data_IF_822296566640
#
_entry.id   IF_822296566640
#
_cell.length_a   1.000
_cell.length_b   1.000
_cell.length_c   1.000
_cell.angle_alpha   90.00
_cell.angle_beta   90.00
_cell.angle_gamma   90.00
#
_symmetry.space_group_name_H-M   'P 1'
#
loop_
_entity.id
_entity.type
_entity.pdbx_description
1 polymer ?
#
# COMPACT_ATOMS: atom_id res chain seq x y z
N UNK A 1 -11.38 25.28 -15.77
CA UNK A 1 -11.46 23.86 -16.66
C UNK A 1 -9.42 23.47 -16.13
N UNK A 2 -9.18 24.02 -16.58
CA UNK A 2 -7.29 23.48 -16.53
C UNK A 2 -6.97 22.70 -15.25
N UNK A 3 -7.26 23.76 -14.22
CA UNK A 3 -6.60 22.98 -13.11
C UNK A 3 -7.25 22.36 -12.43
N UNK A 4 -8.96 22.19 -12.40
CA UNK A 4 -9.65 21.05 -12.09
C UNK A 4 -9.07 19.94 -12.77
N UNK A 5 -9.04 19.56 -13.91
CA UNK A 5 -8.37 18.56 -14.90
C UNK A 5 -7.20 17.99 -14.24
N UNK A 6 -6.47 18.98 -14.13
CA UNK A 6 -5.19 18.32 -13.57
C UNK A 6 -5.34 17.85 -12.01
N UNK A 7 -5.93 18.38 -10.88
CA UNK A 7 -6.42 17.86 -9.91
C UNK A 7 -7.03 16.64 -10.39
N UNK A 8 -7.73 16.38 -11.13
CA UNK A 8 -8.48 15.00 -11.62
C UNK A 8 -7.17 13.80 -11.48
N UNK A 9 -6.45 13.84 -12.82
CA UNK A 9 -5.25 13.95 -13.34
C UNK A 9 -4.14 12.87 -12.06
N UNK A 10 -4.20 13.91 -11.15
CA UNK A 10 -3.27 13.82 -10.13
C UNK A 10 -3.65 12.98 -8.72
N UNK A 11 -5.20 13.49 -8.50
CA UNK A 11 -5.94 12.51 -7.98
C UNK A 11 -5.59 11.07 -8.46
N UNK A 12 -6.56 10.88 -9.79
CA UNK A 12 -6.48 9.54 -10.70
C UNK A 12 -5.05 8.70 -10.03
N UNK A 13 -3.99 9.33 -10.68
CA UNK A 13 -2.64 8.53 -10.70
C UNK A 13 -2.08 8.14 -9.21
N UNK A 14 -2.41 9.15 -8.24
CA UNK A 14 -2.23 8.71 -6.90
C UNK A 14 -2.76 7.70 -6.33
N UNK A 15 -4.31 7.55 -6.85
CA UNK A 15 -5.16 6.85 -6.37
C UNK A 15 -4.76 5.12 -6.53
N UNK A 16 -4.31 5.11 -8.35
CA UNK A 16 -3.68 3.82 -8.77
C UNK A 16 -2.44 3.68 -8.29
N UNK A 17 -1.07 4.57 -7.44
CA UNK A 17 -0.09 4.18 -6.73
C UNK A 17 -0.63 3.66 -5.47
N UNK A 18 -1.53 4.55 -5.02
CA UNK A 18 -1.56 3.35 -3.74
C UNK A 18 -2.11 2.12 -3.33
N UNK A 19 -3.17 2.20 -4.35
CA UNK A 19 -3.83 0.71 -5.25
C UNK A 19 -2.93 -0.27 -4.88
N UNK A 20 -1.77 0.14 -5.97
CA UNK A 20 -1.01 -0.91 -6.51
C UNK A 20 0.51 -1.36 -5.42
N UNK A 21 0.40 -0.15 -4.74
CA UNK A 21 1.53 -0.40 -3.47
C UNK A 21 1.28 -1.09 -1.91
N UNK A 22 -0.43 -1.02 -2.02
CA UNK A 22 -1.09 -1.29 -0.90
C UNK A 22 -1.21 -3.28 -1.22
N UNK A 23 -1.90 -3.50 -2.67
CA UNK A 23 -2.54 -4.63 -2.85
C UNK A 23 -1.01 -5.21 -3.78
N UNK A 24 -0.34 -5.23 -4.11
CA UNK A 24 0.99 -5.46 -5.15
C UNK A 24 1.95 -5.61 -4.38
N UNK A 25 2.21 -5.29 -3.00
CA UNK A 25 2.94 -5.67 -1.95
C UNK A 25 2.95 -7.80 -1.83
N UNK A 26 1.60 -8.13 -2.38
CA UNK A 26 1.76 -9.93 -1.90
C UNK A 26 2.55 -10.01 -3.12
N UNK A 27 2.96 -9.65 -4.11
CA UNK A 27 3.43 -10.01 -5.03
C UNK A 27 5.29 -9.75 -5.25
N UNK A 28 5.57 -8.40 -4.31
CA UNK A 28 6.85 -7.86 -4.48
C UNK A 28 7.32 -7.94 -3.31
N UNK A 29 8.91 -8.63 -2.92
CA UNK A 29 9.48 -7.78 -1.81
C UNK A 29 10.28 -7.32 -2.33
N UNK A 30 10.91 -5.80 -1.00
CA UNK A 30 11.15 -4.97 -1.11
C UNK A 30 12.53 -5.29 0.05
N UNK A 31 13.38 -5.53 -0.12
CA UNK A 31 14.36 -5.74 0.92
C UNK A 31 14.32 -7.14 1.42
N UNK A 32 14.04 -6.89 3.11
CA UNK A 32 14.01 -7.66 3.94
C UNK A 32 12.59 -7.13 4.91
N UNK A 33 11.91 -6.18 4.27
CA UNK A 33 10.40 -5.49 4.65
C UNK A 33 9.36 -6.06 4.27
N UNK A 34 9.54 -6.54 2.87
CA UNK A 34 8.42 -7.37 2.58
C UNK A 34 8.55 -8.31 2.32
N UNK A 35 8.34 -9.41 2.95
CA UNK A 35 8.34 -11.05 2.21
C UNK A 35 6.83 -11.13 2.11
N UNK A 36 6.64 -11.45 0.36
CA UNK A 36 5.53 -12.05 -0.17
C UNK A 36 4.65 -12.99 0.74
N UNK A 37 5.51 -14.41 1.22
CA UNK A 37 4.97 -15.18 1.25
C UNK A 37 4.07 -14.99 2.92
N UNK A 38 4.50 -13.92 3.34
CA UNK A 38 3.91 -14.03 4.98
C UNK A 38 3.04 -12.87 4.47
N UNK A 39 2.85 -12.49 3.46
CA UNK A 39 1.30 -11.11 2.94
C UNK A 39 0.35 -12.03 2.21
N UNK A 40 0.66 -12.81 1.46
CA UNK A 40 -0.65 -13.52 0.81
C UNK A 40 -1.43 -14.55 1.96
N UNK A 41 -2.04 -13.61 2.89
CA UNK A 41 -2.98 -14.14 3.49
C UNK A 41 -4.41 -13.78 3.47
N UNK A 42 -5.37 -14.03 4.09
CA UNK A 42 -6.67 -13.59 4.08
C UNK A 42 -7.13 -13.48 5.62
N UNK A 43 -6.51 -12.53 6.43
CA UNK A 43 -6.83 -12.38 7.86
C UNK A 43 -7.55 -10.65 8.21
N UNK A 44 -8.92 -11.14 8.85
CA UNK A 44 -8.90 -9.98 9.49
C UNK A 44 -8.41 -9.72 10.82
N UNK A 45 -7.96 -8.31 11.22
CA UNK A 45 -7.39 -7.20 12.27
C UNK A 45 -8.03 -6.45 12.49
N UNK A 46 -9.08 -6.72 13.63
CA UNK A 46 -9.97 -5.75 14.32
C UNK A 46 -9.68 -5.06 15.60
N UNK A 47 -8.76 -5.57 16.04
CA UNK A 47 -8.32 -5.29 17.80
C UNK A 47 -7.37 -3.80 17.29
N UNK A 48 -7.88 -3.02 17.88
CA UNK A 48 -7.31 -1.56 17.69
C UNK A 48 -5.64 -1.62 18.59
N UNK A 49 -5.00 -1.19 17.56
CA UNK A 49 -3.73 -0.69 17.84
C UNK A 49 -3.00 -1.94 18.89
N UNK A 50 -3.17 -2.94 18.06
CA UNK A 50 -2.40 -4.58 18.82
C UNK A 50 -0.87 -4.37 18.29
N UNK A 51 -0.23 -3.80 17.82
CA UNK A 51 0.81 -4.23 17.29
C UNK A 51 1.90 -2.89 18.25
N UNK A 52 1.40 -2.16 18.42
CA UNK A 52 1.66 -1.58 19.98
C UNK A 52 2.46 -2.28 21.17
N UNK A 53 1.90 -3.04 21.27
CA UNK A 53 2.47 -4.33 22.20
C UNK A 53 2.84 -5.72 21.77
N UNK A 54 3.43 -5.40 20.44
CA UNK A 54 4.26 -6.59 19.72
C UNK A 54 5.64 -6.79 20.48
N UNK A 55 6.14 -5.89 21.37
CA UNK A 55 7.34 -5.34 21.68
C UNK A 55 8.72 -5.35 20.85
N UNK A 56 8.10 -5.14 19.67
CA UNK A 56 8.68 -3.81 18.46
C UNK A 56 8.27 -2.44 18.44
N UNK A 57 9.29 -1.45 18.68
CA UNK A 57 8.38 0.12 18.11
C UNK A 57 8.60 0.15 16.63
N UNK A 58 9.44 -0.81 15.98
CA UNK A 58 9.68 -0.32 14.92
C UNK A 58 8.63 -0.57 13.86
N UNK A 59 7.97 -1.57 13.88
CA UNK A 59 6.83 -2.14 13.44
C UNK A 59 5.82 -1.50 13.08
N UNK A 60 5.25 -1.18 14.55
CA UNK A 60 4.17 -0.18 14.38
C UNK A 60 4.21 1.31 13.88
N UNK A 61 5.43 1.50 13.96
CA UNK A 61 5.98 3.30 13.41
C UNK A 61 5.87 3.01 11.89
N UNK A 62 6.84 1.81 11.73
CA UNK A 62 6.35 1.86 10.22
C UNK A 62 5.16 1.80 9.57
N UNK A 63 4.43 0.98 9.98
CA UNK A 63 2.95 0.60 9.37
C UNK A 63 2.08 1.65 9.78
N UNK A 64 2.04 2.06 11.01
CA UNK A 64 0.84 3.12 11.47
C UNK A 64 1.03 4.76 10.66
N UNK A 65 2.82 4.80 10.55
CA UNK A 65 3.29 6.04 10.07
C UNK A 65 3.17 6.14 8.83
N UNK A 66 3.48 5.20 8.18
CA UNK A 66 3.68 4.99 6.36
C UNK A 66 1.90 4.94 5.95
N UNK A 67 0.64 4.64 6.55
CA UNK A 67 -0.11 4.49 6.50
C UNK A 67 -0.61 6.17 6.47
N UNK A 68 -0.38 6.67 7.35
CA UNK A 68 -0.77 7.88 7.85
C UNK A 68 -0.10 8.61 6.39
N UNK A 69 1.74 8.56 6.35
CA UNK A 69 2.02 9.28 5.29
C UNK A 69 1.25 9.30 3.73
N UNK A 70 1.03 8.31 3.17
CA UNK A 70 0.27 7.93 2.34
C UNK A 70 -0.59 8.75 1.94
N UNK A 71 -1.69 8.69 2.86
CA UNK A 71 -3.19 9.02 3.08
C UNK A 71 -3.03 10.80 3.13
N UNK A 72 -2.09 11.52 3.28
CA UNK A 72 -1.51 13.12 3.41
C UNK A 72 -1.68 13.31 2.22
N UNK A 73 -1.08 13.22 1.44
CA UNK A 73 -1.16 13.94 -0.21
C UNK A 73 -2.72 13.54 -0.93
N UNK A 74 -3.12 12.58 -0.48
CA UNK A 74 -4.61 11.92 -1.05
C UNK A 74 -5.16 13.13 -0.56
N UNK A 75 -5.44 13.15 0.41
CA UNK A 75 -6.41 14.16 1.39
C UNK A 75 -6.47 15.62 0.99
N UNK A 76 -4.97 16.08 0.41
CA UNK A 76 -4.79 17.42 0.19
C UNK A 76 -5.38 16.79 -1.96
N UNK A 77 -5.22 16.04 -2.50
CA UNK A 77 -5.91 16.05 -3.85
C UNK A 77 -7.26 16.16 -3.83
N UNK A 78 -7.87 15.76 -2.52
CA UNK A 78 -8.98 15.13 -2.46
C UNK A 78 -10.01 16.78 -1.76
N UNK A 79 -9.10 17.44 -1.36
CA UNK A 79 -9.72 18.95 -0.69
C UNK A 79 -9.33 19.63 -2.27
N UNK A 80 -8.72 19.65 -2.71
CA UNK A 80 -8.36 20.66 -3.88
C UNK A 80 -9.70 19.94 -4.85
N UNK A 81 -10.24 19.02 -4.89
CA UNK A 81 -11.64 18.44 -5.97
C UNK A 81 -12.74 19.04 -5.21
N UNK A 82 -12.70 18.57 -3.68
CA UNK A 82 -14.25 19.09 -3.24
C UNK A 82 -14.09 20.07 -2.69
N UNK A 83 -13.36 20.43 -2.00
CA UNK A 83 -13.28 22.27 -1.32
C UNK A 83 -13.50 22.20 -0.04
N UNK A 84 -14.06 20.82 0.56
CA UNK A 84 -14.09 20.80 1.73
C UNK A 84 -13.77 19.64 2.64
N UNK A 85 -12.94 20.18 3.85
CA UNK A 85 -12.28 19.26 4.64
C UNK A 85 -12.69 18.02 5.00
N UNK A 86 -14.19 17.84 5.87
CA UNK A 86 -15.19 17.02 6.21
C UNK A 86 -15.38 16.07 4.70
N UNK A 87 -15.66 16.47 3.50
CA UNK A 87 -15.80 15.73 2.18
C UNK A 87 -14.40 14.73 1.69
N UNK A 88 -13.50 15.79 1.62
CA UNK A 88 -12.07 14.97 1.48
C UNK A 88 -12.25 14.10 2.59
N UNK A 89 -11.89 14.19 3.81
CA UNK A 89 -11.65 12.98 5.15
C UNK A 89 -12.79 11.64 4.70
N UNK A 90 -14.01 11.90 4.47
CA UNK A 90 -14.85 11.17 4.16
C UNK A 90 -14.44 10.15 3.24
N UNK A 91 -14.25 10.96 1.98
CA UNK A 91 -13.44 10.38 0.70
C UNK A 91 -12.49 9.39 0.57
N UNK A 92 -11.56 9.75 1.79
CA UNK A 92 -10.28 9.18 2.07
C UNK A 92 -10.77 7.71 2.86
N UNK A 93 -11.52 8.32 3.75
CA UNK A 93 -12.25 6.94 4.98
C UNK A 93 -13.12 6.08 3.69
N UNK A 94 -13.73 6.24 2.81
CA UNK A 94 -14.33 5.29 1.46
C UNK A 94 -13.48 4.45 1.59
N UNK A 95 -11.93 5.27 -0.01
CA UNK A 95 -11.12 5.13 -0.59
C UNK A 95 -10.56 3.55 0.41
N UNK A 96 -10.20 4.23 1.32
CA UNK A 96 -9.45 3.07 2.66
C UNK A 96 -10.10 1.98 2.81
N UNK A 97 -11.10 1.92 2.97
CA UNK A 97 -12.42 1.15 3.24
C UNK A 97 -12.18 0.03 2.07
N UNK A 98 -12.47 0.40 0.55
CA UNK A 98 -12.40 0.14 -0.85
C UNK A 98 -11.11 -0.57 -0.75
N UNK A 99 -9.54 -0.31 -0.18
CA UNK A 99 -8.65 -0.82 -0.57
C UNK A 99 -8.64 -2.01 0.54
N UNK A 100 -8.76 -2.19 1.71
CA UNK A 100 -8.74 -3.20 2.48
C UNK A 100 -10.21 -4.13 2.28
N UNK A 101 -11.27 -3.96 1.40
CA UNK A 101 -12.17 -4.55 1.32
C UNK A 101 -11.59 -5.04 0.00
N UNK A 102 -10.87 -4.90 -1.05
CA UNK A 102 -10.16 -5.24 -1.99
C UNK A 102 -8.92 -6.67 -1.59
N UNK A 103 -8.08 -6.02 -0.78
CA UNK A 103 -7.49 -6.66 -0.02
C UNK A 103 -7.88 -8.40 0.88
N UNK A 104 -9.06 -7.87 1.51
CA UNK A 104 -9.79 -9.12 1.59
C UNK A 104 -10.20 -10.29 1.05
N UNK A 105 -10.93 -9.32 -0.13
CA UNK A 105 -12.05 -10.34 -1.22
C UNK A 105 -10.97 -11.22 -2.12
N UNK A 106 -10.03 -10.42 -2.16
CA UNK A 106 -8.95 -11.02 -3.43
C UNK A 106 -7.47 -11.63 -2.89
N UNK A 107 -7.57 -11.80 -1.40
CA UNK A 107 -6.48 -12.68 -0.24
C UNK A 107 -5.13 -12.36 -0.80
N UNK A 108 -5.32 -10.86 -0.58
CA UNK A 108 -3.85 -9.73 -1.20
C UNK A 108 -3.24 -9.27 0.05
N UNK A 109 -3.94 -9.78 1.36
CA UNK A 109 -3.30 -9.19 2.99
C UNK A 109 -3.93 -9.21 3.69
N UNK A 110 -3.53 -9.07 4.72
CA UNK A 110 -4.44 -8.48 6.06
C UNK A 110 -4.75 -7.21 6.01
N UNK A 111 -6.11 -7.30 6.32
CA UNK A 111 -7.59 -6.17 6.44
C UNK A 111 -7.29 -5.98 8.20
N UNK A 112 -7.27 -4.34 7.87
CA UNK A 112 -6.66 -4.00 9.34
C UNK A 112 -7.34 -2.73 10.08
N UNK A 113 -8.01 -2.75 11.29
CA UNK A 113 -8.58 -1.18 11.62
C UNK A 113 -8.02 -0.30 11.85
N UNK A 114 -6.62 -1.04 12.25
CA UNK A 114 -5.53 0.34 12.36
C UNK A 114 -5.57 0.88 11.13
N UNK A 115 -5.39 0.54 9.98
CA UNK A 115 -5.22 1.12 8.63
C UNK A 115 -5.86 1.79 7.74
N UNK A 116 -7.16 1.59 8.23
CA UNK A 116 -8.50 2.43 8.13
C UNK A 116 -8.66 3.58 9.05
N UNK A 117 -7.99 3.45 10.24
CA UNK A 117 -8.19 5.14 11.34
C UNK A 117 -6.87 5.93 10.85
N UNK A 118 -5.58 5.27 10.65
CA UNK A 118 -4.51 6.15 10.12
C UNK A 118 -4.46 6.80 8.73
N UNK A 119 -5.44 5.95 7.87
CA UNK A 119 -5.45 6.24 6.55
C UNK A 119 -6.58 7.59 6.57
N UNK A 120 -7.31 7.35 7.36
CA UNK A 120 -8.35 8.38 7.68
C UNK A 120 -7.71 9.37 8.28
N UNK A 121 -7.06 9.11 9.12
CA UNK A 121 -6.51 10.55 9.72
C UNK A 121 -5.36 11.27 8.44
N UNK A 122 -4.64 10.73 8.22
CA UNK A 122 -3.79 10.96 6.98
C UNK A 122 -4.15 11.64 5.84
N UNK A 123 -5.79 11.35 5.45
CA UNK A 123 -6.80 12.15 4.86
C UNK A 123 -7.13 13.14 5.28
N UNK A 124 -8.09 13.34 7.39
CA UNK A 124 -7.95 14.57 7.29
C UNK A 124 -6.75 15.51 7.61
N UNK A 125 -5.52 15.13 8.03
CA UNK A 125 -4.81 15.92 7.82
C UNK A 125 -4.16 16.77 6.74
N UNK A 126 -4.25 15.96 5.65
CA UNK A 126 -3.78 16.54 4.54
C UNK A 126 -5.33 17.44 3.85
N UNK A 127 -5.84 17.21 4.59
CA UNK A 127 -7.37 18.22 3.75
C UNK A 127 -7.36 19.66 4.61
N UNK A 128 -6.65 19.41 5.86
CA UNK A 128 -6.91 20.31 6.69
C UNK A 128 -5.38 21.37 6.54
N UNK A 129 -4.51 20.72 6.24
CA UNK A 129 -3.14 21.23 5.25
C UNK A 129 -3.55 22.49 4.32
N UNK A 130 -3.98 21.01 3.13
CA UNK A 130 -4.66 22.14 2.05
C UNK A 130 -5.38 23.33 2.71
N UNK A 131 -6.27 23.02 3.39
CA UNK A 131 -7.13 24.24 3.61
C UNK A 131 -6.51 25.19 4.56
N UNK A 132 -5.66 25.22 4.94
CA UNK A 132 -4.74 26.38 5.38
C UNK A 132 -3.49 26.73 4.39
N UNK A 133 -3.25 26.14 3.38
CA UNK A 133 -2.43 26.53 2.67
C UNK A 133 -3.19 26.69 1.10
N UNK A 134 -2.22 28.18 0.69
CA UNK A 134 -3.11 28.80 -1.01
C UNK A 134 -2.70 27.68 -1.96
N UNK A 135 -3.29 28.37 -2.90
CA UNK A 135 -3.05 27.33 -4.34
C UNK A 135 -2.31 27.55 -4.76
N UNK A 136 -0.67 27.99 -4.32
CA UNK A 136 0.51 27.50 -4.97
C UNK A 136 0.80 26.63 -4.59
N UNK A 137 0.40 25.91 -3.40
CA UNK A 137 1.02 24.60 -2.84
C UNK A 137 0.05 23.45 -3.36
N UNK A 138 -1.32 23.62 -3.55
CA UNK A 138 -1.95 22.89 -4.53
C UNK A 138 -1.72 22.58 -5.32
N UNK A 139 -1.20 23.33 -6.22
CA UNK A 139 -0.11 23.47 -7.74
C UNK A 139 0.93 22.53 -7.53
N UNK A 140 1.84 22.83 -6.89
CA UNK A 140 3.25 22.01 -6.29
C UNK A 140 2.36 20.24 -5.60
N UNK A 141 1.38 20.04 -5.18
CA UNK A 141 1.14 18.76 -4.89
C UNK A 141 0.28 18.12 -5.66
N UNK A 142 -0.37 18.60 -6.77
CA UNK A 142 -0.59 17.67 -7.77
C UNK A 142 0.37 17.51 -8.70
N UNK A 143 1.40 18.54 -9.40
CA UNK A 143 2.49 18.25 -10.04
C UNK A 143 3.49 17.01 -9.29
N UNK A 144 3.63 17.12 -8.02
CA UNK A 144 4.01 15.71 -6.95
C UNK A 144 3.64 14.70 -7.65
N UNK A 145 2.21 14.68 -7.17
CA UNK A 145 1.26 13.32 -7.53
C UNK A 145 1.68 12.92 -8.76
N UNK A 146 1.37 13.71 -10.08
CA UNK A 146 1.38 13.40 -11.11
C UNK A 146 2.87 12.83 -11.29
N UNK A 147 4.73 13.13 -10.94
CA UNK A 147 5.48 13.07 -10.98
C UNK A 147 5.71 11.44 -10.43
N UNK A 148 5.43 11.53 -8.99
CA UNK A 148 5.40 9.85 -8.24
C UNK A 148 4.85 9.20 -9.47
N UNK A 149 3.32 9.34 -9.89
CA UNK A 149 2.90 8.00 -10.64
C UNK A 149 3.86 8.26 -11.81
N UNK A 150 4.48 8.85 -12.80
CA UNK A 150 5.17 9.01 -13.78
C UNK A 150 6.43 8.29 -13.60
N UNK A 151 6.83 8.14 -12.12
CA UNK A 151 7.95 7.65 -11.93
C UNK A 151 7.52 5.82 -11.43
N UNK A 152 6.36 5.70 -10.65
CA UNK A 152 5.88 4.49 -10.59
C UNK A 152 5.95 3.76 -11.89
N UNK A 153 4.82 4.34 -12.64
CA UNK A 153 5.08 3.36 -14.02
C UNK A 153 5.91 3.31 -14.85
N UNK A 154 6.86 4.07 -14.68
CA UNK A 154 8.75 3.89 -15.32
C UNK A 154 9.13 2.59 -14.59
N UNK A 155 8.76 2.74 -13.03
CA UNK A 155 9.37 1.56 -12.33
C UNK A 155 9.10 0.02 -12.87
N UNK A 156 7.43 0.21 -13.06
CA UNK A 156 6.65 -0.86 -13.16
C UNK A 156 7.27 -1.22 -15.08
N UNK A 157 6.87 -0.71 -15.79
CA UNK A 157 7.43 -0.70 -16.90
C UNK A 157 9.42 -1.58 -17.47
N UNK A 158 9.63 -0.62 -16.47
CA UNK A 158 10.80 -1.00 -16.61
C UNK A 158 11.67 -1.89 -15.72
N UNK A 159 11.04 -2.09 -14.27
CA UNK A 159 11.25 -3.44 -13.64
C UNK A 159 12.07 -4.56 -14.33
N UNK A 160 11.59 -5.21 -15.02
CA UNK A 160 12.06 -5.94 -15.62
C UNK A 160 13.60 -6.05 -15.57
N UNK A 161 14.12 -5.03 -16.41
CA UNK A 161 15.27 -4.49 -17.05
C UNK A 161 16.28 -3.82 -15.99
N UNK A 162 15.55 -3.42 -14.35
CA UNK A 162 16.89 -2.92 -13.69
C UNK A 162 16.89 -3.21 -12.64
N UNK A 163 16.45 -5.01 -12.88
CA UNK A 163 17.11 -6.21 -11.89
C UNK A 163 18.15 -6.99 -12.64
N UNK A 164 19.23 -7.20 -11.84
CA UNK A 164 20.35 -8.74 -12.54
C UNK A 164 19.36 -9.73 -11.86
N UNK A 165 19.21 -10.11 -12.98
CA UNK A 165 18.52 -11.49 -13.42
C UNK A 165 19.17 -12.61 -12.18
N UNK A 166 20.28 -12.54 -12.04
CA UNK A 166 20.82 -13.26 -11.43
C UNK A 166 20.37 -13.53 -9.58
N UNK A 167 20.04 -12.20 -8.93
CA UNK A 167 19.71 -11.51 -7.89
C UNK A 167 17.87 -11.94 -7.43
N UNK A 168 16.66 -12.40 -8.98
CA UNK A 168 16.01 -12.70 -8.50
C UNK A 168 16.10 -14.16 -8.37
N UNK A 169 15.37 -14.13 -6.90
CA UNK A 169 14.88 -15.19 -6.38
C UNK A 169 14.27 -16.71 -6.68
N UNK A 170 14.29 -17.72 -7.67
CA UNK A 170 12.89 -18.23 -8.41
C UNK A 170 12.48 -18.89 -7.34
N UNK A 171 11.52 -18.86 -6.77
CA UNK A 171 10.43 -19.24 -5.63
C UNK A 171 9.74 -20.68 -6.12
N UNK A 172 10.19 -21.17 -7.32
CA UNK A 172 9.78 -22.05 -8.05
C UNK A 172 10.76 -23.57 -7.58
N UNK A 173 12.27 -23.09 -7.16
CA UNK A 173 13.49 -24.19 -6.63
C UNK A 173 12.72 -24.45 -4.93
N UNK A 174 12.36 -23.39 -4.11
CA UNK A 174 11.86 -24.17 -2.68
C UNK A 174 10.80 -24.97 -2.91
N UNK A 175 9.47 -24.37 -3.70
CA UNK A 175 8.61 -25.64 -3.50
C UNK A 175 9.20 -26.96 -4.31
N UNK A 176 9.94 -27.00 -4.92
CA UNK A 176 10.40 -28.20 -5.51
C UNK A 176 11.25 -29.04 -4.37
N UNK A 177 11.65 -28.33 -3.75
CA UNK A 177 12.66 -28.58 -2.48
C UNK A 177 11.78 -29.31 -1.56
N UNK A 178 11.09 -29.03 -0.82
CA UNK A 178 9.97 -29.15 0.06
C UNK A 178 9.29 -30.38 -0.32
N UNK A 179 8.72 -30.55 -1.37
CA UNK A 179 8.11 -31.56 -2.04
C UNK A 179 9.13 -32.81 -2.39
N UNK A 180 10.54 -32.88 -2.70
CA UNK A 180 11.22 -34.11 -2.62
C UNK A 180 11.25 -34.55 -1.39
N UNK A 181 11.29 -33.72 -0.51
CA UNK A 181 12.07 -33.94 1.16
C UNK A 181 11.08 -34.64 1.24
N UNK A 182 9.75 -34.29 1.50
CA UNK A 182 8.33 -34.83 1.98
C UNK A 182 7.95 -35.98 1.34
N UNK A 183 8.92 -36.31 -0.67
CA UNK A 183 8.26 -36.95 -0.43
C UNK A 183 9.63 -38.68 -0.32
N UNK A 184 10.61 -37.96 -0.14
CA UNK A 184 11.90 -39.03 0.32
C UNK A 184 11.50 -39.50 1.81
N UNK A 185 10.86 -38.89 2.92
CA UNK A 185 10.41 -38.98 4.00
C UNK A 185 9.26 -39.75 3.81
N UNK A 186 8.26 -39.73 3.52
CA UNK A 186 7.21 -40.36 3.01
C UNK A 186 7.30 -41.79 2.07
N UNK A 187 8.72 -41.81 1.91
CA UNK A 187 8.96 -43.49 1.07
C UNK A 187 9.79 -44.00 2.13
N UNK A 188 10.24 -43.49 3.06
CA UNK A 188 11.06 -43.74 4.12
C UNK A 188 10.45 -44.41 5.62
N UNK A 189 9.01 -44.38 5.13
CA UNK A 189 8.72 -44.31 6.55
C UNK A 189 7.41 -45.82 6.26
N UNK A 190 7.39 -46.12 5.36
CA UNK A 190 6.75 -47.88 5.35
C UNK A 190 7.78 -48.85 5.87
N UNK A 191 7.35 -49.47 6.89
CA UNK A 191 7.80 -50.50 6.90
C UNK A 191 7.96 -51.70 6.38
N UNK A 192 8.61 -52.60 5.83
CA UNK A 192 8.35 -53.90 5.07
C UNK A 192 7.79 -55.31 5.95
#
# INVERSE_FOLDING_TARGET
>A
MKARLRAAVALGGYCTVILSLTTLKAFFQIGYLWNPDNQRARELRLMPLDDLFSGSWFKPAFEYGGNFAFFVPLGILLYVQVGSKLKATIWGLVFSALVETIQYVFSLGRTDIDDLFFNTLGAFFGAWFAQQLGKRLHAFWQWLAIATTAVFIVLVVLGPRLGDPAKVKDLSLYGSAEESLSAQLSTAALPA
#
